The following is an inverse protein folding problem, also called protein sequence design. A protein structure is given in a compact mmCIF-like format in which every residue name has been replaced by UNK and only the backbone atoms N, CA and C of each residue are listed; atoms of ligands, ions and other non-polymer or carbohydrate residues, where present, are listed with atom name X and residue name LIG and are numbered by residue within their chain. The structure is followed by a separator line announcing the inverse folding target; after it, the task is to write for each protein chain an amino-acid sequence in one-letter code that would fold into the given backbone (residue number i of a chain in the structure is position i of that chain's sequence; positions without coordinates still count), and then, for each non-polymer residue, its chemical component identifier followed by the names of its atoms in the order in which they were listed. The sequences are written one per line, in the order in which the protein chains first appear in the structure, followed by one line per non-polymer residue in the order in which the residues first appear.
data_IF_875466893322
#
_entry.id   IF_875466893322
#
_cell.length_a   1.000
_cell.length_b   1.000
_cell.length_c   1.000
_cell.angle_alpha   90.00
_cell.angle_beta   90.00
_cell.angle_gamma   90.00
#
_symmetry.space_group_name_H-M   'P 1'
#
loop_
_entity.id
_entity.type
_entity.pdbx_description
1 polymer ?
#
# COMPACT_ATOMS: atom_id res chain seq x y z
N UNK A 1 -35.52 3.34 -0.60
CA UNK A 1 -33.92 2.81 -1.15
C UNK A 1 -33.06 3.16 -1.79
N UNK A 2 -32.06 4.62 -0.92
CA UNK A 2 -31.41 5.01 -1.63
C UNK A 2 -29.94 5.44 -0.82
N UNK A 3 -29.54 4.74 0.25
CA UNK A 3 -28.59 4.74 0.73
C UNK A 3 -27.32 4.22 0.39
N UNK A 4 -26.98 3.62 -0.96
CA UNK A 4 -26.13 2.36 -1.14
C UNK A 4 -24.88 3.96 -2.42
N UNK A 5 -25.76 4.57 -3.06
CA UNK A 5 -25.13 5.81 -3.62
C UNK A 5 -24.74 7.24 -2.59
N UNK A 6 -24.87 7.15 -1.40
CA UNK A 6 -24.13 7.93 -0.79
C UNK A 6 -23.04 7.19 -0.39
N UNK A 7 -23.16 6.21 0.39
CA UNK A 7 -22.31 5.69 0.83
C UNK A 7 -20.64 5.62 0.25
N UNK A 8 -20.86 5.36 -1.03
CA UNK A 8 -19.83 5.37 -1.87
C UNK A 8 -19.14 6.33 -2.36
N UNK A 9 -19.76 7.75 -2.34
CA UNK A 9 -19.57 8.91 -2.23
C UNK A 9 -18.49 9.14 -1.17
N UNK A 10 -18.71 8.94 0.11
CA UNK A 10 -18.15 9.45 1.36
C UNK A 10 -16.46 8.24 1.47
N UNK A 11 -16.67 7.04 0.93
CA UNK A 11 -15.25 6.46 0.84
C UNK A 11 -14.30 6.99 -0.10
N UNK A 12 -14.83 7.35 -1.51
CA UNK A 12 -14.10 8.35 -2.49
C UNK A 12 -13.41 9.56 -1.90
N UNK A 13 -14.52 10.68 -1.30
CA UNK A 13 -13.92 11.98 -0.57
C UNK A 13 -13.25 11.34 0.42
N UNK A 14 -13.35 10.77 1.42
CA UNK A 14 -12.58 10.19 2.80
C UNK A 14 -11.18 9.89 2.69
N UNK A 15 -11.53 8.84 1.66
CA UNK A 15 -9.59 8.08 1.36
C UNK A 15 -8.75 9.44 1.17
N UNK A 16 -8.41 9.99 0.52
CA UNK A 16 -7.34 11.24 0.21
C UNK A 16 -7.52 12.33 1.52
N UNK A 17 -8.62 12.14 1.95
CA UNK A 17 -8.38 13.36 2.95
C UNK A 17 -7.15 12.20 4.21
N UNK A 18 -7.99 11.40 4.71
CA UNK A 18 -6.97 10.48 5.27
C UNK A 18 -5.32 10.32 5.37
N UNK A 19 -5.45 9.95 3.93
CA UNK A 19 -4.31 9.92 3.60
C UNK A 19 -3.34 11.06 3.35
N UNK A 20 -3.54 12.41 3.45
CA UNK A 20 -3.32 13.43 3.33
C UNK A 20 -2.70 13.91 4.86
N UNK A 21 -4.11 13.87 6.19
CA UNK A 21 -3.47 13.38 7.50
C UNK A 21 -2.33 12.56 7.99
N UNK A 22 -2.60 10.98 6.73
CA UNK A 22 -1.61 10.23 7.64
C UNK A 22 0.05 10.16 7.14
N UNK A 23 0.31 11.50 6.24
CA UNK A 23 1.38 11.47 5.66
C UNK A 23 2.13 13.12 6.26
N UNK A 24 1.09 13.97 6.50
CA UNK A 24 1.69 14.91 7.67
C UNK A 24 1.78 14.39 9.44
N UNK A 25 0.61 13.70 9.63
CA UNK A 25 1.62 12.88 10.58
C UNK A 25 2.85 12.37 10.42
N UNK A 26 2.83 11.59 9.35
CA UNK A 26 4.62 10.75 9.65
C UNK A 26 5.63 11.55 9.12
N UNK A 27 5.21 13.08 8.52
CA UNK A 27 6.20 13.93 8.35
C UNK A 27 6.70 14.49 9.48
N UNK A 28 5.49 14.66 10.82
CA UNK A 28 5.81 15.39 12.05
C UNK A 28 6.63 14.07 12.45
N UNK A 29 6.41 13.02 12.56
CA UNK A 29 7.30 12.18 13.66
C UNK A 29 8.12 11.99 13.06
N UNK A 30 8.99 12.07 11.90
CA UNK A 30 9.89 11.75 11.50
C UNK A 30 11.38 11.81 12.74
N UNK A 31 11.42 13.64 12.47
CA UNK A 31 12.47 14.09 13.58
C UNK A 31 11.98 13.20 14.83
N UNK A 32 11.14 12.72 15.57
CA UNK A 32 11.14 12.15 16.69
C UNK A 32 11.40 10.67 16.82
N UNK A 33 11.58 9.82 15.72
CA UNK A 33 11.60 8.50 15.28
C UNK A 33 13.36 8.82 15.11
N UNK A 34 13.62 10.14 14.48
CA UNK A 34 15.34 9.82 14.23
C UNK A 34 15.76 10.08 15.86
N UNK A 35 15.54 11.19 17.07
CA UNK A 35 16.03 11.12 17.92
C UNK A 35 15.78 10.46 18.63
N UNK A 36 14.79 9.31 19.26
CA UNK A 36 15.10 8.35 19.84
C UNK A 36 15.64 7.20 19.35
N UNK A 37 15.84 7.12 18.32
CA UNK A 37 16.85 6.13 17.24
C UNK A 37 18.35 6.22 17.37
N UNK A 38 18.77 7.73 18.31
CA UNK A 38 20.16 8.25 18.27
C UNK A 38 20.86 8.35 16.48
N UNK A 39 19.87 8.62 15.84
CA UNK A 39 20.32 8.45 14.29
C UNK A 39 21.04 7.30 13.81
N UNK A 40 20.81 6.14 14.20
CA UNK A 40 21.49 5.04 13.73
C UNK A 40 20.96 4.39 12.00
N UNK A 41 21.62 4.52 11.08
CA UNK A 41 21.25 3.92 10.31
C UNK A 41 20.68 3.24 9.61
N UNK A 42 20.02 2.18 10.44
CA UNK A 42 18.84 1.23 10.39
C UNK A 42 17.37 1.75 10.74
N UNK A 43 18.06 2.67 11.57
CA UNK A 43 16.23 3.74 12.09
C UNK A 43 16.15 4.65 10.68
N UNK A 44 16.88 5.52 10.21
CA UNK A 44 16.72 6.19 9.20
C UNK A 44 16.16 5.12 8.09
N UNK A 45 17.00 4.26 7.72
CA UNK A 45 16.69 3.64 6.40
C UNK A 45 15.13 2.97 6.52
N UNK A 46 14.44 2.71 7.67
CA UNK A 46 13.39 2.20 8.07
C UNK A 46 12.04 3.47 7.67
N UNK A 47 12.76 4.15 8.07
CA UNK A 47 11.75 5.74 8.38
C UNK A 47 11.73 5.79 6.91
N UNK A 48 12.63 6.05 6.01
CA UNK A 48 12.58 6.56 4.28
C UNK A 48 11.73 5.18 4.02
N UNK A 49 12.16 4.35 3.81
CA UNK A 49 11.34 3.30 3.25
C UNK A 49 9.80 3.19 3.40
N UNK A 50 9.37 3.65 5.16
CA UNK A 50 8.03 3.97 5.53
C UNK A 50 7.66 5.36 4.91
N UNK A 51 8.39 5.66 4.31
CA UNK A 51 7.64 7.36 4.16
C UNK A 51 7.36 7.07 2.34
N UNK A 52 8.15 5.88 1.56
CA UNK A 52 8.29 5.98 0.30
C UNK A 52 6.98 5.16 0.08
N UNK A 53 6.79 4.19 0.90
CA UNK A 53 5.96 3.51 1.15
C UNK A 53 4.30 4.01 1.27
N UNK A 54 4.23 4.78 2.00
CA UNK A 54 2.64 5.94 2.04
C UNK A 54 2.68 6.59 1.28
N UNK A 55 3.87 7.08 0.75
CA UNK A 55 3.52 7.84 -1.17
C UNK A 55 3.08 7.20 -2.24
N UNK A 56 3.58 5.68 -1.72
CA UNK A 56 3.10 4.93 -3.00
C UNK A 56 1.89 4.39 -2.66
N UNK A 57 0.97 4.46 -1.52
CA UNK A 57 -0.29 4.15 -1.42
C UNK A 57 -1.34 4.92 -2.16
N UNK A 58 -1.26 6.38 -2.55
CA UNK A 58 -1.42 7.41 -3.19
C UNK A 58 -1.60 6.78 -4.37
N UNK A 59 -0.74 6.54 -5.11
CA UNK A 59 -0.91 5.91 -6.54
C UNK A 59 -1.65 4.92 -6.77
N UNK A 60 -1.80 3.67 -6.01
CA UNK A 60 -3.22 2.92 -5.82
C UNK A 60 -4.64 3.86 -6.10
N UNK A 61 -4.88 4.64 -4.91
CA UNK A 61 -5.78 5.25 -4.86
C UNK A 61 -6.47 5.97 -6.17
N UNK A 62 -5.19 6.84 -6.83
CA UNK A 62 -5.36 7.29 -7.87
C UNK A 62 -6.03 6.70 -9.46
N UNK A 63 -4.79 5.29 -9.43
CA UNK A 63 -5.21 4.38 -10.14
C UNK A 63 -6.49 3.37 -9.68
N UNK A 64 -6.90 3.60 -8.68
CA UNK A 64 -8.63 2.94 -8.54
C UNK A 64 -9.55 4.05 -9.05
N UNK A 65 -9.32 5.23 -8.88
CA UNK A 65 -9.90 6.50 -9.89
C UNK A 65 -10.14 6.40 -11.23
N UNK A 66 -8.40 6.11 -11.73
CA UNK A 66 -8.70 6.60 -13.44
C UNK A 66 -9.50 5.23 -13.77
N UNK A 67 -9.13 3.72 -13.14
CA UNK A 67 -10.11 2.60 -13.82
C UNK A 67 -11.01 2.96 -13.79
N UNK A 68 -11.71 3.38 -12.43
CA UNK A 68 -13.58 3.64 -12.38
C UNK A 68 -13.93 5.02 -13.42
N UNK A 69 -13.09 5.74 -13.59
CA UNK A 69 -13.66 6.64 -14.63
C UNK A 69 -13.67 6.19 -15.67
N UNK A 70 -12.36 5.24 -16.37
CA UNK A 70 -11.73 5.05 -17.68
C UNK A 70 -12.52 3.71 -18.07
N UNK A 71 -12.84 2.83 -17.07
CA UNK A 71 -12.94 1.93 -17.63
C UNK A 71 -14.95 1.41 -17.31
N UNK A 72 -15.62 1.96 -16.32
CA UNK A 72 -16.84 2.15 -16.50
C UNK A 72 -17.36 3.41 -18.00
N UNK A 73 -16.38 4.34 -18.65
CA UNK A 73 -16.68 5.15 -19.77
C UNK A 73 -16.75 4.07 -21.02
N UNK A 74 -15.74 3.26 -20.95
CA UNK A 74 -15.06 1.95 -21.86
C UNK A 74 -16.37 1.15 -22.13
N UNK A 75 -16.79 0.41 -20.57
CA UNK A 75 -18.05 -0.46 -20.68
C UNK A 75 -19.45 0.04 -21.16
N UNK A 76 -19.83 1.27 -20.41
CA UNK A 76 -20.92 1.80 -20.73
C UNK A 76 -21.19 2.83 -21.72
N UNK A 77 -20.33 3.86 -21.66
CA UNK A 77 -20.33 5.06 -22.15
C UNK A 77 -20.13 4.43 -24.08
N UNK A 78 -20.11 3.37 -24.42
CA UNK A 78 -20.21 3.08 -25.90
C UNK A 78 -21.34 1.63 -25.93
N UNK A 79 -21.98 1.53 -24.79
CA UNK A 79 -22.99 0.94 -24.74
C UNK A 79 -24.41 1.12 -24.41
N UNK A 80 -24.78 1.93 -23.95
CA UNK A 80 -26.20 2.45 -23.29
C UNK A 80 -26.34 4.00 -23.61
N UNK A 81 -26.09 4.46 -24.57
CA UNK A 81 -26.15 6.09 -24.76
C UNK A 81 -26.57 6.70 -25.88
N UNK A 82 -26.90 6.15 -26.87
CA UNK A 82 -27.53 6.17 -28.35
C UNK A 82 -28.99 5.95 -28.30
N UNK A 83 -29.98 6.31 -28.08
CA UNK A 83 -31.60 6.12 -28.24
C UNK A 83 -31.97 5.17 -26.97
N UNK A 84 -32.23 5.36 -26.13
CA UNK A 84 -33.57 4.82 -24.81
C UNK A 84 -33.72 6.03 -23.77
N UNK A 85 -34.91 6.84 -24.55
CA UNK A 85 -35.68 7.99 -23.94
C UNK A 85 -35.81 7.45 -22.04
N UNK A 86 -36.18 8.36 -21.34
CA UNK A 86 -36.92 7.82 -20.34
C UNK A 86 -37.91 7.52 -20.48
N UNK A 87 -38.41 6.13 -20.33
CA UNK A 87 -40.11 5.44 -19.21
C UNK A 87 -39.42 4.29 -19.05
N UNK A 88 -39.48 3.49 -18.24
CA UNK A 88 -39.27 1.56 -18.26
C UNK A 88 -40.37 1.69 -16.78
N UNK A 89 -41.51 1.60 -16.70
CA UNK A 89 -42.00 0.93 -15.61
C UNK A 89 -42.10 -0.89 -16.08
N UNK A 90 -41.34 -1.64 -15.71
CA UNK A 90 -41.05 -2.54 -16.23
C UNK A 90 -40.67 -3.36 -14.71
N UNK A 91 -41.13 -4.30 -14.06
CA UNK A 91 -40.31 -4.70 -12.89
C UNK A 91 -39.67 -5.96 -13.38
N UNK A 92 -39.39 -6.79 -14.62
CA UNK A 92 -38.40 -7.72 -14.62
C UNK A 92 -37.65 -7.54 -15.69
N UNK A 93 -37.25 -6.15 -16.21
CA UNK A 93 -36.16 -5.48 -16.87
C UNK A 93 -34.91 -4.90 -15.54
N UNK A 94 -35.75 -4.91 -14.67
CA UNK A 94 -35.20 -3.82 -13.04
C UNK A 94 -34.20 -4.83 -12.60
N UNK A 95 -34.58 -5.95 -12.54
CA UNK A 95 -34.53 -7.32 -11.56
C UNK A 95 -32.72 -7.88 -12.20
N UNK A 96 -32.62 -8.30 -13.63
CA UNK A 96 -31.14 -8.30 -14.53
C UNK A 96 -30.24 -7.13 -14.02
N UNK A 97 -30.76 -5.57 -14.17
CA UNK A 97 -30.13 -4.66 -14.60
C UNK A 97 -29.32 -4.44 -12.75
N UNK A 98 -30.38 -4.93 -11.29
CA UNK A 98 -29.82 -4.02 -10.23
C UNK A 98 -29.12 -5.72 -10.34
N UNK A 99 -29.03 -6.75 -10.72
CA UNK A 99 -27.56 -7.62 -10.39
C UNK A 99 -26.36 -7.24 -11.26
N UNK A 100 -26.07 -6.92 -12.18
CA UNK A 100 -25.48 -6.03 -12.87
C UNK A 100 -24.73 -4.89 -12.30
N UNK A 101 -25.88 -3.77 -11.59
CA UNK A 101 -25.44 -2.72 -10.71
C UNK A 101 -25.02 -3.14 -9.43
N UNK A 102 -25.22 -3.75 -8.86
CA UNK A 102 -24.55 -4.83 -7.24
C UNK A 102 -23.15 -5.33 -8.09
N UNK A 103 -23.17 -5.97 -8.67
CA UNK A 103 -21.86 -6.38 -9.20
C UNK A 103 -20.97 -5.58 -9.80
N UNK A 104 -21.18 -4.77 -10.71
CA UNK A 104 -20.35 -3.47 -10.59
C UNK A 104 -20.36 -2.62 -9.37
N UNK A 105 -21.07 -2.30 -8.35
CA UNK A 105 -20.76 -1.93 -7.20
C UNK A 105 -19.89 -2.30 -6.06
N UNK A 106 -19.78 -4.02 -6.11
CA UNK A 106 -18.85 -4.71 -5.39
C UNK A 106 -17.63 -4.64 -6.28
N UNK A 107 -17.25 -4.74 -7.29
CA UNK A 107 -16.35 -4.60 -8.61
C UNK A 107 -15.06 -3.47 -7.77
N UNK A 108 -16.32 -2.16 -8.01
CA UNK A 108 -16.01 -0.85 -7.54
C UNK A 108 -15.20 -0.71 -6.49
N UNK A 109 -16.14 -1.10 -4.92
CA UNK A 109 -15.57 -1.05 -3.81
C UNK A 109 -14.29 -2.34 -3.85
N UNK A 110 -14.34 -3.11 -4.48
CA UNK A 110 -13.18 -4.13 -3.89
C UNK A 110 -11.91 -3.64 -4.81
N UNK A 111 -12.11 -2.82 -5.16
CA UNK A 111 -10.64 -2.24 -6.16
C UNK A 111 -9.85 -1.09 -5.01
N UNK A 112 -11.13 -0.33 -4.11
CA UNK A 112 -10.88 0.70 -3.30
C UNK A 112 -9.84 -0.41 -2.15
N UNK A 113 -9.77 -1.17 -1.88
CA UNK A 113 -9.81 -2.14 -0.56
C UNK A 113 -8.78 -2.95 -1.32
N UNK A 114 -8.85 -3.68 -2.37
CA UNK A 114 -8.30 -4.71 -2.61
C UNK A 114 -6.50 -4.49 -3.04
N UNK A 115 -6.63 -3.65 -3.41
CA UNK A 115 -5.61 -3.03 -4.18
C UNK A 115 -4.25 -2.27 -3.23
N UNK A 116 -4.70 -1.82 -2.83
CA UNK A 116 -3.65 -0.91 -1.69
C UNK A 116 -3.83 -2.07 0.08
N UNK A 117 -4.73 -2.91 -0.11
CA UNK A 117 -4.53 -3.94 1.04
C UNK A 117 -3.27 -4.39 0.92
N UNK A 118 -3.78 -5.25 -0.77
CA UNK A 118 -2.16 -6.31 -0.92
C UNK A 118 -1.21 -5.44 -0.74
N UNK A 119 -0.88 -4.24 -1.49
CA UNK A 119 0.33 -3.41 -1.03
C UNK A 119 0.75 -3.29 0.59
N UNK A 120 -0.36 -2.66 1.49
CA UNK A 120 0.12 -2.58 2.95
C UNK A 120 0.81 -4.43 3.02
N UNK A 121 0.01 -5.19 2.71
CA UNK A 121 0.71 -7.00 3.45
C UNK A 121 1.67 -7.33 2.19
N UNK A 122 2.14 -6.98 1.64
CA UNK A 122 3.03 -7.09 0.76
C UNK A 122 4.15 -6.14 1.29
N UNK A 123 4.46 -5.28 1.86
CA UNK A 123 5.36 -4.70 2.59
C UNK A 123 5.54 -5.49 3.82
N UNK A 124 4.78 -5.58 4.33
CA UNK A 124 4.46 -6.04 5.66
C UNK A 124 5.81 -7.70 5.90
N UNK A 125 5.20 -8.16 4.94
CA UNK A 125 5.65 -9.69 3.93
C UNK A 125 7.09 -9.20 4.29
N UNK A 126 7.68 -8.21 3.43
CA UNK A 126 9.33 -7.77 2.92
C UNK A 126 9.93 -7.41 4.15
N UNK A 127 8.56 -6.17 5.06
CA UNK A 127 9.67 -5.84 6.17
C UNK A 127 10.05 -7.08 7.13
N UNK A 128 9.32 -8.06 7.49
CA UNK A 128 9.79 -9.48 7.80
C UNK A 128 11.09 -10.04 7.52
N UNK A 129 10.68 -10.11 6.09
CA UNK A 129 12.40 -11.10 5.46
C UNK A 129 13.50 -10.06 5.58
N UNK A 130 13.38 -8.93 5.22
CA UNK A 130 14.31 -7.92 5.17
C UNK A 130 14.67 -7.44 6.87
N UNK A 131 14.60 -7.78 8.11
CA UNK A 131 14.72 -7.92 9.49
C UNK A 131 15.22 -8.87 9.19
N UNK A 132 14.69 -9.82 8.93
CA UNK A 132 15.88 -11.42 9.30
C UNK A 132 17.24 -11.71 8.54
N UNK A 133 17.27 -10.98 7.35
CA UNK A 133 18.42 -11.06 6.48
C UNK A 133 19.40 -9.84 7.63
N UNK A 134 18.74 -8.91 7.78
CA UNK A 134 19.92 -7.92 8.29
C UNK A 134 20.05 -8.09 9.83
N UNK A 135 19.05 -9.23 10.40
CA UNK A 135 19.94 -10.08 11.76
C UNK A 135 21.17 -11.07 11.06
N UNK A 136 20.31 -11.80 10.30
CA UNK A 136 21.34 -13.10 9.85
C UNK A 136 22.77 -12.02 9.48
N UNK A 137 22.73 -10.82 8.45
CA UNK A 137 24.04 -10.39 8.03
C UNK A 137 25.02 -10.01 9.39
N UNK A 138 24.17 -9.23 10.22
CA UNK A 138 24.84 -8.64 11.17
C UNK A 138 25.58 -9.59 12.38
N UNK A 139 24.83 -11.18 12.29
CA UNK A 139 25.33 -12.41 12.77
C UNK A 139 26.80 -12.74 12.21
N UNK A 140 26.42 -12.67 10.83
CA UNK A 140 27.31 -13.29 9.81
C UNK A 140 28.63 -12.62 10.33
N UNK A 141 28.26 -10.92 10.10
CA UNK A 141 29.64 -10.26 10.05
C UNK A 141 30.40 -9.90 11.37
N UNK A 142 29.48 -10.20 12.82
CA UNK A 142 29.88 -10.65 13.99
C UNK A 142 31.02 -12.07 13.68
N UNK A 143 30.08 -12.82 13.43
CA UNK A 143 30.79 -14.39 13.58
C UNK A 143 32.10 -14.38 12.53
N UNK A 144 32.26 -13.30 11.06
CA UNK A 144 33.36 -13.64 10.28
C UNK A 144 34.38 -12.23 10.63
N UNK A 145 34.39 -11.21 11.99
CA UNK A 145 34.88 -10.29 12.42
C UNK A 145 35.48 -11.52 13.43
N UNK A 146 34.94 -11.97 14.01
CA UNK A 146 35.39 -13.20 15.67
C UNK A 146 36.00 -13.99 14.66
N UNK A 147 35.84 -14.59 13.41
CA UNK A 147 37.10 -15.39 12.98
C UNK A 147 37.97 -14.49 12.38
N UNK A 148 37.94 -13.52 11.55
CA UNK A 148 38.97 -12.39 11.67
C UNK A 148 40.00 -11.88 12.37
N UNK A 149 39.66 -12.05 13.93
CA UNK A 149 40.08 -11.39 15.08
C UNK A 149 41.16 -12.91 15.33
N UNK A 150 40.38 -14.05 15.43
CA UNK A 150 41.70 -15.18 16.04
C UNK A 150 42.18 -15.74 14.45
N UNK A 151 42.10 -15.74 13.17
CA UNK A 151 43.30 -15.51 12.68
C UNK A 151 44.10 -15.18 12.41
N UNK A 152 43.96 -13.65 12.56
CA UNK A 152 44.94 -12.53 12.86
C UNK A 152 45.74 -12.95 14.12
N UNK A 153 45.03 -13.02 14.92
CA UNK A 153 45.72 -13.41 16.84
C UNK A 153 46.93 -14.40 16.44
N UNK A 154 46.09 -15.91 15.43
CA UNK A 154 47.18 -16.88 15.22
C UNK A 154 48.46 -16.49 14.36
N UNK A 155 48.61 -15.61 13.54
CA UNK A 155 49.23 -15.28 12.62
C UNK A 155 50.40 -13.96 13.39
N UNK A 156 49.63 -13.26 14.68
CA UNK A 156 50.64 -12.56 15.51
C UNK A 156 51.82 -13.56 15.92
N UNK A 157 50.42 -14.78 16.81
CA UNK A 157 51.77 -15.65 17.79
C UNK A 157 52.51 -16.34 16.84
N UNK A 158 52.31 -16.73 15.56
CA UNK A 158 53.45 -16.92 14.52
C UNK A 158 54.61 -16.45 14.71
N UNK A 159 53.76 -15.01 14.37
CA UNK A 159 55.25 -14.01 14.40
C UNK A 159 56.11 -13.58 15.18
N UNK A 160 55.66 -14.01 16.47
CA UNK A 160 56.23 -13.67 17.68
C UNK A 160 57.46 -14.65 18.10
N UNK A 161 57.33 -15.92 17.63
CA UNK A 161 57.69 -17.59 17.52
C UNK A 161 58.84 -17.49 16.87
#
# INVERSE_FOLDING_TARGET
MSSLPVAKGWLRQAAPMVMAFLKMALIICIPFVLVIGAFDLKVVMTVTFAAFALIFVDFWFQLARWVDSTILDALYGNGIGSNVPHTNFDPVFGASNAQGDLLLDFVMGAMFIVLPSFWVVALGWTGMKLGSLMNGLSEGTKSAQAAGGKGAGEIINQVKK
#
